data_IF_222589158933
#
_entry.id   IF_222589158933
#
_cell.length_a   1.000
_cell.length_b   1.000
_cell.length_c   1.000
_cell.angle_alpha   90.00
_cell.angle_beta   90.00
_cell.angle_gamma   90.00
#
_symmetry.space_group_name_H-M   'P 1'
#
loop_
_entity.id
_entity.type
_entity.pdbx_description
1 polymer ?
#
# COMPACT_ATOMS: atom_id res chain seq x y z
N UNK A 1 -38.10 34.68 -21.18
CA UNK A 1 -37.25 34.50 -19.63
C UNK A 1 -37.37 33.03 -19.27
N UNK A 2 -37.15 31.94 -20.12
CA UNK A 2 -36.88 31.15 -19.23
C UNK A 2 -35.29 30.13 -19.37
N UNK A 3 -34.20 30.77 -20.08
CA UNK A 3 -32.84 30.71 -20.07
C UNK A 3 -32.06 30.59 -18.91
N UNK A 4 -32.80 31.59 -17.85
CA UNK A 4 -31.90 32.42 -16.84
C UNK A 4 -31.84 31.45 -15.60
N UNK A 5 -33.08 30.52 -15.35
CA UNK A 5 -33.22 29.92 -14.41
C UNK A 5 -32.82 28.20 -14.31
N UNK A 6 -32.53 28.30 -15.90
CA UNK A 6 -31.67 26.92 -15.53
C UNK A 6 -30.29 26.68 -15.63
N UNK A 7 -29.62 27.97 -15.43
CA UNK A 7 -28.02 27.82 -15.03
C UNK A 7 -27.54 28.22 -13.03
N UNK A 8 -29.14 28.06 -12.54
CA UNK A 8 -29.11 28.59 -10.96
C UNK A 8 -29.03 26.98 -10.51
N UNK A 9 -29.36 25.95 -11.25
CA UNK A 9 -29.61 24.29 -10.74
C UNK A 9 -28.67 23.49 -10.64
N UNK A 10 -27.58 23.69 -11.28
CA UNK A 10 -26.30 23.06 -11.85
C UNK A 10 -25.19 23.39 -10.99
N UNK A 11 -25.24 24.07 -9.77
CA UNK A 11 -24.14 24.59 -8.59
C UNK A 11 -24.89 23.39 -7.45
N UNK A 12 -25.03 22.46 -7.99
CA UNK A 12 -24.66 21.32 -6.74
C UNK A 12 -23.52 20.95 -5.89
N UNK A 13 -22.57 22.07 -5.11
CA UNK A 13 -22.10 21.57 -4.24
C UNK A 13 -21.14 20.46 -4.87
N UNK A 14 -20.19 20.87 -5.85
CA UNK A 14 -18.60 20.68 -4.90
C UNK A 14 -18.36 20.52 -3.66
N UNK A 15 -19.30 20.15 -2.51
CA UNK A 15 -18.74 20.07 -1.22
C UNK A 15 -16.80 19.43 -1.59
N UNK A 16 -16.44 20.25 -0.85
CA UNK A 16 -14.86 19.87 -0.93
C UNK A 16 -14.64 18.06 -1.00
N UNK A 17 -13.35 17.61 -1.95
CA UNK A 17 -12.70 16.70 -1.52
C UNK A 17 -12.28 16.58 -0.20
N UNK A 18 -13.20 16.35 1.25
CA UNK A 18 -12.66 16.03 2.47
C UNK A 18 -11.50 15.45 2.06
N UNK A 19 -9.93 15.53 2.72
CA UNK A 19 -9.47 14.55 2.46
C UNK A 19 -9.56 13.55 4.34
N UNK A 20 -10.33 12.35 4.10
CA UNK A 20 -11.00 11.42 4.58
C UNK A 20 -9.88 11.36 5.66
N UNK A 21 -9.53 11.90 6.40
CA UNK A 21 -8.41 11.02 7.94
C UNK A 21 -8.91 9.50 8.06
N UNK A 22 -8.18 8.87 8.39
CA UNK A 22 -8.89 7.71 8.85
C UNK A 22 -10.12 7.72 10.46
N UNK A 23 -10.96 7.59 10.15
CA UNK A 23 -12.55 7.57 11.05
C UNK A 23 -11.81 8.07 12.58
N UNK A 24 -12.17 8.14 13.67
CA UNK A 24 -11.65 8.54 14.84
C UNK A 24 -11.18 7.27 15.55
N UNK A 25 -12.26 6.28 15.22
CA UNK A 25 -12.30 4.27 16.06
C UNK A 25 -10.80 4.27 15.29
N UNK A 26 -10.06 4.36 14.12
CA UNK A 26 -8.77 3.99 13.75
C UNK A 26 -7.66 4.41 14.11
N UNK A 27 -7.80 5.25 14.84
CA UNK A 27 -6.33 6.02 15.56
C UNK A 27 -6.25 5.60 16.38
N UNK A 28 -7.31 5.13 17.26
CA UNK A 28 -7.45 4.48 18.59
C UNK A 28 -5.82 3.09 18.78
N UNK A 29 -4.75 3.76 20.06
CA UNK A 29 -3.75 3.11 20.14
C UNK A 29 -3.95 1.37 20.53
N UNK A 30 -4.07 0.12 20.61
CA UNK A 30 -4.02 -0.65 20.52
C UNK A 30 -4.59 -0.94 22.39
N UNK A 31 -5.61 -1.54 22.61
CA UNK A 31 -6.25 -1.93 23.81
C UNK A 31 -6.00 -3.47 24.03
N UNK A 32 -5.31 -3.95 24.96
CA UNK A 32 -5.35 -5.46 25.37
C UNK A 32 -6.91 -5.65 26.08
N UNK A 33 -7.22 -4.75 26.15
CA UNK A 33 -8.49 -4.87 27.23
C UNK A 33 -8.51 -5.63 28.82
N UNK A 34 -9.01 -6.34 29.44
CA UNK A 34 -9.20 -7.06 30.45
C UNK A 34 -10.09 -8.60 30.26
N UNK A 35 -9.12 -9.80 30.96
CA UNK A 35 -10.20 -11.01 31.00
C UNK A 35 -11.12 -10.79 31.92
N UNK A 36 -12.13 -11.32 31.37
CA UNK A 36 -13.13 -11.06 31.66
C UNK A 36 -14.22 -12.85 31.78
N UNK A 37 -15.20 -13.21 32.33
CA UNK A 37 -16.60 -14.79 32.01
C UNK A 37 -17.08 -14.12 30.75
N UNK A 38 -17.39 -12.88 30.29
CA UNK A 38 -18.31 -12.88 29.40
C UNK A 38 -17.78 -13.16 27.81
N UNK A 39 -16.14 -12.76 27.43
CA UNK A 39 -15.68 -13.37 26.41
C UNK A 39 -14.56 -13.75 27.18
N UNK A 40 -13.57 -15.42 26.22
CA UNK A 40 -12.50 -15.64 25.88
C UNK A 40 -11.35 -14.59 25.52
N UNK A 41 -10.07 -14.48 25.36
CA UNK A 41 -9.05 -14.30 24.47
C UNK A 41 -9.07 -14.68 23.42
N UNK A 42 -8.71 -13.50 22.37
CA UNK A 42 -8.81 -13.94 20.93
C UNK A 42 -7.71 -13.27 20.46
N UNK A 43 -7.10 -13.32 19.31
CA UNK A 43 -6.89 -12.61 18.28
C UNK A 43 -7.59 -12.04 17.35
N UNK A 44 -7.40 -10.37 17.24
CA UNK A 44 -8.07 -9.13 17.16
C UNK A 44 -6.91 -8.43 16.26
N UNK A 45 -7.65 -7.65 15.05
CA UNK A 45 -7.03 -6.82 14.48
C UNK A 45 -7.24 -5.34 15.01
N UNK A 46 -6.41 -4.59 14.85
CA UNK A 46 -6.44 -3.14 14.68
C UNK A 46 -5.37 -2.20 13.32
N UNK A 47 -6.14 -0.96 13.08
CA UNK A 47 -5.59 -0.39 12.50
C UNK A 47 -4.12 0.51 13.00
N UNK A 48 -3.14 0.74 12.30
CA UNK A 48 -1.90 1.19 12.33
C UNK A 48 -1.83 2.18 11.30
N UNK A 49 -1.37 3.79 12.11
CA UNK A 49 -1.60 4.85 11.51
C UNK A 49 -0.28 4.65 10.80
N UNK A 50 0.83 4.55 11.71
CA UNK A 50 2.34 4.54 11.21
C UNK A 50 2.64 3.78 10.14
N UNK A 51 2.07 2.66 9.86
CA UNK A 51 2.53 1.77 8.88
C UNK A 51 0.95 1.53 7.56
N UNK A 52 0.09 1.94 7.91
CA UNK A 52 -1.02 2.22 7.34
C UNK A 52 -1.99 0.78 7.05
N UNK A 53 -1.13 -0.44 7.98
CA UNK A 53 -1.62 -1.44 8.02
C UNK A 53 -2.71 -2.18 9.30
N UNK A 54 -3.69 -3.60 9.10
CA UNK A 54 -4.47 -3.66 9.79
C UNK A 54 -3.33 -4.88 10.34
N UNK A 55 -3.17 -4.98 11.71
CA UNK A 55 -2.20 -5.94 12.38
C UNK A 55 -2.81 -7.00 13.87
N UNK A 56 -2.37 -8.05 14.03
CA UNK A 56 -3.12 -8.89 14.97
C UNK A 56 -2.13 -8.35 15.93
N UNK A 57 -3.25 -8.40 17.27
CA UNK A 57 -2.74 -8.13 18.81
C UNK A 57 -3.57 -9.47 19.55
N UNK A 58 -3.30 -9.69 20.83
CA UNK A 58 -3.94 -10.30 21.53
C UNK A 58 -5.28 -9.25 22.62
N UNK A 59 -6.10 -10.13 21.86
CA UNK A 59 -7.23 -8.99 22.73
C UNK A 59 -7.84 -9.88 24.05
N UNK A 60 -7.89 -9.67 25.41
CA UNK A 60 -7.96 -10.45 26.87
C UNK A 60 -9.86 -10.87 26.65
N UNK A 61 -10.37 -10.35 25.92
CA UNK A 61 -12.12 -10.64 26.15
C UNK A 61 -12.73 -9.30 26.28
N UNK A 62 -12.54 -8.23 27.11
CA UNK A 62 -13.21 -7.32 27.71
C UNK A 62 -12.64 -6.22 27.77
N UNK A 63 -13.63 -4.57 28.07
CA UNK A 63 -12.87 -3.45 28.11
C UNK A 63 -11.68 -2.95 26.98
N UNK A 64 -12.13 -3.42 25.83
CA UNK A 64 -11.28 -3.24 24.47
C UNK A 64 -11.98 -1.39 23.95
N UNK A 65 -11.04 -0.84 22.76
CA UNK A 65 -11.74 -0.21 22.24
C UNK A 65 -12.00 -0.19 20.69
N UNK A 66 -12.46 0.86 20.37
CA UNK A 66 -13.29 0.92 18.80
C UNK A 66 -12.10 0.48 17.69
N UNK A 67 -10.87 0.15 17.99
CA UNK A 67 -9.72 -0.06 16.97
C UNK A 67 -9.87 -1.36 17.15
N UNK A 68 -10.59 -2.09 17.05
CA UNK A 68 -10.41 -3.88 17.50
C UNK A 68 -11.41 -4.54 16.72
N UNK A 69 -11.28 -5.09 15.76
CA UNK A 69 -11.38 -5.97 14.41
C UNK A 69 -11.48 -7.73 14.63
N UNK A 70 -12.06 -7.85 14.21
CA UNK A 70 -12.61 -9.75 14.60
C UNK A 70 -11.25 -10.05 13.33
N UNK A 71 -11.45 -9.43 11.69
CA UNK A 71 -11.06 -10.21 11.06
C UNK A 71 -10.10 -8.56 10.09
N UNK A 72 -8.74 -9.24 9.92
CA UNK A 72 -7.98 -8.38 8.87
C UNK A 72 -8.96 -7.43 8.03
N UNK A 73 -9.58 -8.08 7.35
CA UNK A 73 -10.40 -7.69 5.38
C UNK A 73 -11.52 -7.02 6.40
N UNK A 74 -11.82 -6.76 7.42
CA UNK A 74 -13.05 -6.04 8.27
C UNK A 74 -12.43 -4.91 8.96
N UNK A 75 -10.94 -5.09 9.23
CA UNK A 75 -10.25 -3.91 9.81
C UNK A 75 -9.80 -2.93 8.46
N UNK A 76 -9.28 -3.41 7.49
CA UNK A 76 -8.75 -2.65 6.15
C UNK A 76 -10.29 -1.91 5.42
N UNK A 77 -11.27 -2.97 5.51
CA UNK A 77 -12.37 -1.97 5.04
C UNK A 77 -12.90 -0.88 5.91
N UNK A 78 -12.87 -0.70 7.15
CA UNK A 78 -13.24 0.10 8.06
C UNK A 78 -12.36 1.49 8.21
N UNK A 79 -10.97 1.06 8.47
CA UNK A 79 -9.74 1.84 8.01
C UNK A 79 -9.48 2.37 7.19
N UNK A 80 -8.71 1.77 6.31
CA UNK A 80 -7.96 1.59 4.95
C UNK A 80 -8.60 3.05 3.68
N UNK A 81 -8.45 4.04 3.67
CA UNK A 81 -9.19 4.78 3.02
C UNK A 81 -8.98 4.17 1.08
N UNK A 82 -10.51 4.03 0.34
CA UNK A 82 -10.20 3.56 -0.58
C UNK A 82 -9.09 4.22 -1.58
N UNK A 83 -9.00 5.51 -1.31
CA UNK A 83 -8.58 6.58 -2.63
C UNK A 83 -6.60 6.71 -2.43
N UNK A 84 -6.27 6.36 -1.08
CA UNK A 84 -4.99 6.53 -0.87
C UNK A 84 -4.17 6.03 -1.61
N UNK A 85 -3.42 6.86 -2.52
CA UNK A 85 -2.48 6.36 -3.37
C UNK A 85 -0.98 6.77 -2.24
N UNK A 86 -0.44 5.90 -1.65
CA UNK A 86 0.91 6.29 -0.67
C UNK A 86 1.40 5.23 -0.91
N UNK A 87 2.80 5.86 -0.66
CA UNK A 87 3.75 4.32 -0.81
C UNK A 87 3.52 3.56 0.59
N UNK A 88 4.60 2.40 0.24
CA UNK A 88 4.45 1.51 1.30
C UNK A 88 4.72 1.84 2.49
N UNK A 89 4.10 1.26 3.64
CA UNK A 89 4.79 1.56 5.08
C UNK A 89 3.84 2.84 5.39
N UNK A 90 3.32 3.22 4.64
CA UNK A 90 2.92 4.68 4.86
C UNK A 90 3.71 5.53 4.96
N UNK A 91 4.45 5.32 3.90
CA UNK A 91 6.06 6.54 3.77
C UNK A 91 5.63 7.61 3.17
N UNK A 92 6.57 8.61 3.58
CA UNK A 92 6.58 9.82 3.18
C UNK A 92 6.61 9.47 1.16
N UNK A 93 6.20 10.04 0.41
CA UNK A 93 6.52 10.42 -1.10
C UNK A 93 7.83 11.05 -1.56
N UNK A 94 8.46 10.35 -2.15
CA UNK A 94 9.90 11.21 -2.86
C UNK A 94 9.95 12.60 -3.27
N UNK A 95 10.44 13.64 -3.16
CA UNK A 95 10.47 14.59 -3.74
C UNK A 95 11.53 14.04 -4.43
N UNK A 96 11.49 15.49 -6.07
CA UNK A 96 12.02 15.38 -7.01
C UNK A 96 12.78 16.52 -6.62
N UNK A 97 13.93 16.83 -7.79
CA UNK A 97 14.11 18.02 -7.62
C UNK A 97 13.63 19.08 -8.18
N UNK A 98 12.49 19.12 -8.55
CA UNK A 98 11.59 19.91 -8.71
C UNK A 98 10.40 20.18 -7.85
N UNK A 99 10.70 19.43 -7.21
CA UNK A 99 9.84 19.65 -5.71
C UNK A 99 8.36 18.57 -5.73
N UNK A 100 8.17 18.34 -6.88
CA UNK A 100 7.28 17.40 -7.27
C UNK A 100 7.45 15.63 -6.40
N UNK A 101 6.51 15.05 -6.47
CA UNK A 101 6.26 13.44 -6.51
C UNK A 101 6.23 12.82 -6.47
N UNK A 102 4.95 13.32 -8.21
CA UNK A 102 4.49 12.47 -9.29
C UNK A 102 5.48 11.88 -10.20
N UNK A 103 5.36 10.67 -10.73
CA UNK A 103 5.76 10.30 -11.81
C UNK A 103 4.63 9.84 -12.64
N UNK A 104 5.61 9.59 -13.85
CA UNK A 104 4.46 8.97 -14.92
C UNK A 104 4.74 8.61 -16.19
N UNK A 105 4.30 7.01 -16.86
CA UNK A 105 4.74 6.54 -17.71
C UNK A 105 4.91 7.77 -19.03
N UNK A 106 6.11 7.85 -19.64
CA UNK A 106 6.27 8.55 -20.48
C UNK A 106 6.29 7.64 -21.99
N UNK A 107 4.96 7.74 -22.45
CA UNK A 107 5.08 6.89 -23.38
C UNK A 107 5.40 8.26 -24.69
N UNK A 108 6.82 7.90 -25.12
CA UNK A 108 7.55 9.07 -26.19
C UNK A 108 7.33 7.86 -27.64
N UNK A 109 6.39 9.48 -28.50
CA UNK A 109 5.89 8.44 -29.92
C UNK A 109 7.30 9.16 -30.64
N UNK A 110 8.15 8.47 -30.99
CA UNK A 110 9.24 8.98 -31.87
C UNK A 110 8.21 8.70 -33.35
N UNK A 111 8.36 9.96 -34.39
CA UNK A 111 8.21 9.80 -36.00
C UNK A 111 10.09 9.26 -36.65
N UNK A 112 10.15 8.03 -37.06
CA UNK A 112 11.19 7.84 -37.75
C UNK A 112 11.71 7.61 -39.06
N UNK A 113 11.63 8.72 -39.25
CA UNK A 113 12.57 8.97 -41.11
C UNK A 113 13.46 8.08 -41.39
N UNK A 114 13.46 6.95 -41.88
CA UNK A 114 13.97 5.81 -42.59
C UNK A 114 15.38 6.29 -43.17
N UNK A 115 16.50 6.51 -42.74
CA UNK A 115 17.80 6.47 -43.82
C UNK A 115 18.79 5.79 -43.07
N UNK A 116 18.78 4.38 -42.67
CA UNK A 116 19.73 3.33 -41.76
C UNK A 116 19.47 2.45 -40.90
N UNK A 117 20.39 1.03 -40.67
CA UNK A 117 20.26 0.13 -40.19
C UNK A 117 20.57 0.53 -38.65
N UNK A 118 19.39 0.12 -37.58
CA UNK A 118 18.80 0.61 -36.56
C UNK A 118 20.24 -1.07 -35.72
N UNK A 119 21.00 -0.65 -34.78
CA UNK A 119 21.65 -0.86 -33.22
C UNK A 119 20.85 -0.75 -32.55
N UNK A 120 20.24 -1.67 -31.56
CA UNK A 120 19.90 -0.92 -30.10
C UNK A 120 19.01 -2.09 -29.45
N UNK A 121 19.01 -3.13 -28.46
CA UNK A 121 18.54 -3.93 -27.60
C UNK A 121 17.05 -3.37 -26.63
N UNK A 122 16.74 -2.59 -27.32
CA UNK A 122 14.95 -2.10 -26.69
C UNK A 122 13.54 -2.88 -27.81
N UNK A 123 12.55 -3.65 -27.14
CA UNK A 123 11.70 -3.98 -27.95
C UNK A 123 10.87 -3.06 -27.93
N UNK A 124 10.31 -2.69 -29.64
CA UNK A 124 9.88 -1.93 -29.66
C UNK A 124 8.84 -2.69 -30.63
N UNK A 125 7.18 -2.23 -30.32
CA UNK A 125 6.44 -2.05 -30.94
C UNK A 125 5.92 -1.43 -32.14
N UNK A 126 5.99 -1.16 -33.53
CA UNK A 126 6.17 -0.77 -34.49
C UNK A 126 4.85 -1.32 -35.20
N UNK A 127 4.23 -0.18 -36.21
CA UNK A 127 3.02 -0.02 -36.88
C UNK A 127 3.60 0.09 -38.56
N UNK A 128 3.20 0.10 -39.51
CA UNK A 128 3.11 0.44 -40.66
C UNK A 128 1.91 1.17 -41.30
N UNK A 129 1.60 2.44 -41.05
CA UNK A 129 0.95 3.28 -41.02
C UNK A 129 0.77 4.50 -42.24
N UNK A 130 0.65 4.40 -43.64
CA UNK A 130 0.49 5.18 -44.35
C UNK A 130 2.08 5.26 -45.33
N UNK A 131 3.39 4.00 -45.27
CA UNK A 131 4.14 4.19 -45.40
C UNK A 131 5.38 4.44 -44.18
N UNK A 132 4.92 5.27 -43.08
CA UNK A 132 5.55 5.59 -41.98
C UNK A 132 5.53 4.25 -41.22
N UNK A 133 7.37 4.19 -40.34
CA UNK A 133 7.45 3.38 -39.25
C UNK A 133 6.66 3.75 -38.43
N UNK A 134 5.88 3.83 -37.47
CA UNK A 134 5.45 3.92 -36.02
C UNK A 134 5.84 3.31 -35.17
N UNK A 135 7.03 3.15 -34.96
CA UNK A 135 7.58 2.95 -33.43
C UNK A 135 7.55 3.35 -32.05
N UNK A 136 6.55 2.62 -31.48
CA UNK A 136 6.46 3.19 -29.72
C UNK A 136 7.80 2.61 -28.96
N UNK A 137 8.44 3.39 -28.75
CA UNK A 137 9.44 3.43 -27.50
C UNK A 137 8.96 3.48 -25.71
N UNK A 138 8.76 2.48 -25.26
CA UNK A 138 8.26 2.14 -24.06
C UNK A 138 9.93 2.75 -22.85
N UNK A 139 10.31 4.02 -23.14
CA UNK A 139 11.25 4.64 -22.23
C UNK A 139 10.55 4.48 -21.00
N UNK A 140 10.80 4.00 -19.90
CA UNK A 140 10.49 3.93 -18.48
C UNK A 140 11.84 5.64 -18.10
N UNK A 141 11.63 6.73 -17.75
CA UNK A 141 11.97 7.14 -17.76
C UNK A 141 12.57 7.05 -15.87
N UNK A 142 13.66 7.32 -15.66
CA UNK A 142 13.96 7.42 -13.84
C UNK A 142 13.46 8.87 -13.39
N UNK A 143 11.80 8.95 -13.51
CA UNK A 143 11.11 9.75 -12.78
C UNK A 143 12.03 10.32 -11.51
N UNK A 144 12.04 8.73 -10.83
CA UNK A 144 12.18 9.53 -8.80
C UNK A 144 13.48 9.17 -8.58
N UNK A 145 14.84 8.98 -9.03
CA UNK A 145 15.86 8.72 -8.89
C UNK A 145 16.65 7.74 -8.54
N UNK A 146 17.80 7.57 -8.08
CA UNK A 146 18.30 5.84 -7.86
C UNK A 146 17.84 5.51 -6.91
N UNK A 147 17.67 5.93 -5.80
CA UNK A 147 16.84 5.37 -4.40
C UNK A 147 15.46 5.62 -4.69
N UNK A 148 14.52 5.91 -5.81
CA UNK A 148 13.29 5.73 -5.87
C UNK A 148 12.96 4.97 -7.22
N UNK A 149 11.61 4.48 -7.05
CA UNK A 149 10.82 4.01 -7.88
C UNK A 149 9.40 4.41 -8.28
N UNK A 150 9.00 4.49 -9.20
CA UNK A 150 7.27 4.90 -9.56
C UNK A 150 6.54 3.79 -8.86
N UNK A 151 5.56 4.13 -8.18
CA UNK A 151 4.50 3.48 -7.67
C UNK A 151 3.48 4.03 -8.44
N UNK A 152 2.84 3.08 -9.72
CA UNK A 152 1.88 3.63 -10.30
C UNK A 152 0.62 3.15 -10.17
N UNK A 153 -0.46 4.10 -10.61
CA UNK A 153 -1.95 4.27 -10.62
C UNK A 153 -2.46 3.82 -11.04
N UNK A 154 -4.09 3.46 -11.12
CA UNK A 154 -5.03 2.92 -12.36
C UNK A 154 -4.68 3.79 -13.18
N UNK A 155 -4.82 5.38 -13.29
CA UNK A 155 -4.90 6.80 -14.34
C UNK A 155 -3.44 6.39 -14.77
N UNK A 156 -2.25 5.61 -15.09
CA UNK A 156 -1.53 5.98 -15.73
C UNK A 156 -0.10 7.09 -15.49
N UNK A 157 -0.39 7.33 -13.84
CA UNK A 157 0.31 8.41 -13.55
C UNK A 157 0.87 7.56 -12.01
N UNK A 158 1.75 7.78 -11.26
CA UNK A 158 2.09 6.94 -9.99
C UNK A 158 2.83 8.38 -9.11
N UNK A 159 3.06 8.07 -8.10
CA UNK A 159 4.18 8.75 -6.89
C UNK A 159 5.40 8.36 -6.42
N UNK A 160 6.62 8.93 -6.88
CA UNK A 160 7.95 8.04 -6.29
C UNK A 160 8.03 7.83 -5.04
N UNK A 161 8.90 6.53 -4.64
CA UNK A 161 8.70 5.96 -3.69
C UNK A 161 10.25 5.11 -3.17
N UNK A 162 10.77 5.26 -2.12
CA UNK A 162 11.52 4.66 -2.05
C UNK A 162 11.98 3.39 -2.14
N UNK A 163 12.80 2.69 -2.39
CA UNK A 163 12.90 1.48 -3.05
C UNK A 163 13.37 1.06 -1.49
N UNK A 164 14.23 1.52 -0.78
CA UNK A 164 14.29 0.84 0.57
C UNK A 164 13.54 0.73 1.72
N UNK A 165 12.72 1.43 1.69
CA UNK A 165 11.22 0.75 2.29
C UNK A 165 10.56 -0.01 1.65
N UNK A 166 10.20 -0.06 0.53
CA UNK A 166 9.82 -1.10 0.21
C UNK A 166 10.75 -2.58 0.09
N UNK A 167 11.45 -2.24 0.19
CA UNK A 167 13.00 -3.83 0.27
C UNK A 167 12.94 -4.20 1.58
N UNK A 168 12.87 -3.45 2.52
CA UNK A 168 12.27 -3.86 4.18
C UNK A 168 10.85 -4.02 4.22
N UNK A 169 9.73 -3.85 3.77
CA UNK A 169 8.54 -4.36 3.95
C UNK A 169 8.73 -5.36 3.49
N UNK A 170 9.21 -5.65 1.85
CA UNK A 170 8.98 -7.35 1.96
C UNK A 170 9.59 -8.31 2.48
N UNK A 171 10.95 -7.81 2.79
CA UNK A 171 11.75 -8.64 3.74
C UNK A 171 10.87 -9.22 4.99
N UNK A 172 10.24 -8.02 5.87
CA UNK A 172 8.73 -8.31 6.78
C UNK A 172 7.63 -9.26 6.28
N UNK A 173 7.41 -9.42 5.01
CA UNK A 173 6.40 -10.14 4.30
C UNK A 173 7.01 -11.65 4.36
N UNK A 174 8.19 -11.44 3.93
CA UNK A 174 9.27 -12.70 3.62
C UNK A 174 10.29 -13.06 4.29
N UNK A 175 9.86 -13.20 6.20
CA UNK A 175 10.71 -13.52 7.00
C UNK A 175 11.64 -15.05 6.86
N UNK A 176 12.77 -15.16 7.16
CA UNK A 176 13.44 -16.21 7.41
C UNK A 176 13.49 -16.55 8.54
N UNK A 177 12.98 -18.19 8.56
CA UNK A 177 12.02 -18.44 10.22
C UNK A 177 13.29 -19.08 10.84
N UNK A 178 14.48 -19.79 9.80
CA UNK A 178 15.57 -20.98 10.20
C UNK A 178 15.21 -22.36 9.41
N UNK A 179 15.84 -23.37 10.41
CA UNK A 179 15.69 -24.62 9.59
C UNK A 179 14.64 -24.97 10.56
N UNK A 180 13.43 -25.37 9.93
CA UNK A 180 12.14 -26.91 10.11
C UNK A 180 11.74 -25.65 10.72
N UNK A 181 11.54 -24.20 10.36
CA UNK A 181 10.41 -23.11 10.57
C UNK A 181 9.75 -22.77 9.76
N UNK A 182 8.76 -22.58 9.64
CA UNK A 182 7.68 -21.89 8.98
C UNK A 182 6.90 -20.51 9.17
N UNK A 183 6.68 -19.41 8.23
CA UNK A 183 6.07 -18.63 8.43
C UNK A 183 4.09 -18.54 9.10
N UNK A 184 3.80 -18.39 10.34
CA UNK A 184 2.32 -18.53 10.59
C UNK A 184 1.52 -17.73 9.43
N UNK A 185 0.76 -18.50 8.75
CA UNK A 185 -0.35 -17.45 7.78
C UNK A 185 -1.70 -17.66 8.70
N UNK A 186 -2.75 -17.14 8.61
CA UNK A 186 -4.50 -17.00 8.28
C UNK A 186 -4.85 -16.68 7.21
N UNK A 187 -5.50 -18.04 6.67
CA UNK A 187 -5.88 -17.49 5.12
C UNK A 187 -5.46 -16.98 4.43
N UNK A 188 -4.41 -17.59 4.25
CA UNK A 188 -3.11 -17.75 3.51
C UNK A 188 -1.86 -16.49 3.10
N UNK A 189 -2.86 -15.59 3.94
CA UNK A 189 -2.10 -14.64 4.39
C UNK A 189 -0.70 -14.40 5.69
N UNK A 190 0.29 -13.89 5.68
CA UNK A 190 1.10 -14.22 6.71
C UNK A 190 0.37 -12.86 7.95
N UNK A 191 0.54 -13.85 8.87
CA UNK A 191 -0.06 -13.64 10.16
C UNK A 191 0.99 -12.24 10.73
N UNK A 192 0.30 -10.82 10.61
CA UNK A 192 1.69 -9.74 11.22
C UNK A 192 0.89 -9.30 12.54
N UNK A 193 2.43 -8.39 13.61
CA UNK A 193 1.67 -7.72 14.79
C UNK A 193 2.80 -6.69 14.75
N UNK A 194 1.95 -5.63 15.34
CA UNK A 194 2.74 -4.19 15.69
C UNK A 194 4.35 -4.63 16.08
N UNK A 195 4.34 -5.78 17.19
CA UNK A 195 5.71 -5.76 17.80
C UNK A 195 5.43 -7.33 18.47
N UNK A 196 6.33 -8.19 19.32
CA UNK A 196 6.25 -9.14 20.01
C UNK A 196 5.64 -8.85 20.94
N UNK A 197 5.32 -7.66 21.56
CA UNK A 197 4.42 -7.16 22.88
C UNK A 197 3.19 -7.27 22.92
N UNK A 198 2.54 -7.53 21.53
CA UNK A 198 1.25 -7.41 21.22
C UNK A 198 0.71 -8.60 21.23
N UNK A 199 1.49 -9.49 21.51
CA UNK A 199 0.95 -10.98 22.10
C UNK A 199 0.63 -12.15 21.14
N UNK A 200 0.59 -11.16 19.62
CA UNK A 200 -0.30 -12.04 18.18
C UNK A 200 0.14 -13.30 18.09
N UNK A 201 1.10 -13.82 18.55
CA UNK A 201 1.65 -15.12 17.81
C UNK A 201 0.99 -16.42 18.81
N UNK A 202 0.69 -17.48 17.69
CA UNK A 202 -0.10 -18.32 18.41
C UNK A 202 0.92 -19.46 19.27
N UNK A 203 -0.02 -20.51 19.96
CA UNK A 203 0.54 -21.58 20.86
C UNK A 203 2.01 -21.97 20.31
N UNK A 204 3.25 -22.13 20.94
CA UNK A 204 3.94 -23.14 19.80
C UNK A 204 4.97 -22.28 18.82
N UNK A 205 4.68 -21.14 18.52
CA UNK A 205 5.23 -19.99 17.63
C UNK A 205 5.71 -19.07 18.38
N UNK A 206 7.20 -18.47 17.39
CA UNK A 206 7.88 -17.59 18.27
C UNK A 206 7.79 -16.36 17.55
N UNK A 207 7.39 -15.40 17.84
CA UNK A 207 7.98 -13.81 17.71
C UNK A 207 9.18 -13.65 16.87
N UNK A 208 9.00 -13.25 15.62
CA UNK A 208 10.20 -12.12 14.89
C UNK A 208 10.06 -10.46 14.73
N UNK A 209 10.94 -10.30 15.02
CA UNK A 209 10.95 -8.59 14.85
C UNK A 209 11.43 -8.49 12.96
N UNK A 210 10.29 -8.03 13.03
CA UNK A 210 10.83 -7.16 11.61
C UNK A 210 11.06 -5.19 11.64
N UNK A 211 11.74 -4.71 10.28
CA UNK A 211 11.69 -3.41 10.14
C UNK A 211 10.58 -2.43 10.67
N UNK A 212 8.87 -3.04 10.14
CA UNK A 212 7.83 -2.07 10.21
C UNK A 212 7.21 -2.89 10.26
N UNK A 213 6.66 -4.00 10.72
CA UNK A 213 5.52 -4.93 11.82
C UNK A 213 6.82 -6.23 12.12
N UNK A 214 6.23 -7.19 12.97
CA UNK A 214 6.53 -8.48 12.97
C UNK A 214 5.65 -9.88 12.93
N UNK A 215 6.37 -10.63 12.22
CA UNK A 215 5.57 -12.03 12.14
C UNK A 215 6.17 -12.98 13.20
N UNK A 216 4.92 -14.32 12.79
CA UNK A 216 5.35 -15.81 13.71
C UNK A 216 6.07 -16.40 13.01
N UNK A 217 7.15 -17.36 13.85
CA UNK A 217 7.85 -18.26 12.98
C UNK A 217 7.47 -19.66 14.16
N UNK A 218 6.72 -20.84 13.26
CA UNK A 218 6.32 -22.37 14.29
C UNK A 218 7.37 -22.99 13.46
N UNK A 219 7.56 -24.39 14.44
CA UNK A 219 8.24 -25.18 13.85
C UNK A 219 7.52 -26.46 12.76
N UNK A 220 7.91 -26.62 11.72
CA UNK A 220 7.36 -27.74 10.83
C UNK A 220 7.52 -28.81 11.74
#
# INVERSE_FOLDING_TARGET
MHFLAYFLLVSISFLGVATQAPPDRCSKPINFGKKCSTAEPSIRYHFDEGTGLCMAFKFEGCDGNENNFETESWCSSACKPTDIVGCPANSKPLKKSDGNSGCRESVSSYLFFTSGPLRYSTMFQCNFIFYVLYCRSMFFQEQCGSDGYCSKRLSGGGICCSKAVRKNLVADYNPECGTNREVVKVNDDVLIGKNCDSNFCPDGSKCKKGNYFSTCCKKV
#
